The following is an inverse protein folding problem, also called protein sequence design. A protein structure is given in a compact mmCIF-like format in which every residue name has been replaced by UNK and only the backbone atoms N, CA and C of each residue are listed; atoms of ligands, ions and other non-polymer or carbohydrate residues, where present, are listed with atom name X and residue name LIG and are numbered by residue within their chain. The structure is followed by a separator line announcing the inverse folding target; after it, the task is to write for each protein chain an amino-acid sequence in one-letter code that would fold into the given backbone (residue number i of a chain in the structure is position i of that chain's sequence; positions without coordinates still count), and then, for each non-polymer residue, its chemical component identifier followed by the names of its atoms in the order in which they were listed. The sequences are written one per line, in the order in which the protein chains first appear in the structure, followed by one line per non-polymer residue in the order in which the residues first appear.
data_IF_104803659581
#
_entry.id   IF_104803659581
#
_cell.length_a   1.000
_cell.length_b   1.000
_cell.length_c   1.000
_cell.angle_alpha   90.00
_cell.angle_beta   90.00
_cell.angle_gamma   90.00
#
_symmetry.space_group_name_H-M   'P 1'
#
loop_
_entity.id
_entity.type
_entity.pdbx_description
1 polymer ?
#
# COMPACT_ATOMS: atom_id res chain seq x y z
N UNK A 1 -22.69 10.95 14.75
CA UNK A 1 -21.97 11.14 12.86
C UNK A 1 -21.51 9.56 12.37
N UNK A 2 -21.76 8.91 11.56
CA UNK A 2 -21.02 8.08 11.19
C UNK A 2 -19.83 7.96 10.81
N UNK A 3 -18.55 7.24 10.94
CA UNK A 3 -17.06 7.16 10.85
C UNK A 3 -17.26 6.46 9.98
N UNK A 4 -16.41 6.63 8.61
CA UNK A 4 -16.10 5.50 7.60
C UNK A 4 -14.91 4.92 7.88
N UNK A 5 -14.96 3.72 8.13
CA UNK A 5 -13.99 3.37 7.69
C UNK A 5 -12.52 3.51 7.03
N UNK A 6 -11.37 3.86 7.36
CA UNK A 6 -9.97 3.83 6.66
C UNK A 6 -10.36 2.98 5.76
N UNK A 7 -9.54 3.52 4.36
CA UNK A 7 -9.60 2.23 3.04
C UNK A 7 -8.16 1.99 3.04
N UNK A 8 -8.23 0.87 3.02
CA UNK A 8 -6.71 0.23 2.05
C UNK A 8 -6.56 -0.27 1.31
N UNK A 9 -5.72 -0.01 0.14
CA UNK A 9 -5.78 -0.67 -1.20
C UNK A 9 -4.80 -1.74 -1.19
N UNK A 10 -4.63 -3.17 -1.33
CA UNK A 10 -3.39 -4.27 -1.05
C UNK A 10 -2.82 -4.44 -2.53
N UNK A 11 -2.03 -4.34 -3.05
CA UNK A 11 -1.29 -4.50 -4.27
C UNK A 11 -0.60 -5.35 -4.10
N UNK A 12 -1.02 -6.95 -4.35
CA UNK A 12 0.05 -8.08 -4.06
C UNK A 12 -0.34 -9.09 -4.54
N UNK A 13 0.58 -9.43 -5.39
CA UNK A 13 0.04 -10.82 -6.17
C UNK A 13 0.10 -12.47 -5.78
N UNK A 14 1.02 -12.21 -4.57
CA UNK A 14 1.19 -13.40 -3.81
C UNK A 14 -0.16 -13.68 -2.91
N UNK A 15 -0.71 -15.01 -3.07
CA UNK A 15 -2.34 -14.19 -2.48
C UNK A 15 -1.88 -14.65 -0.71
N UNK A 16 -1.37 -15.59 -0.37
CA UNK A 16 -1.25 -15.57 1.12
C UNK A 16 -0.59 -14.32 1.85
N UNK A 17 0.19 -13.56 0.94
CA UNK A 17 0.65 -12.70 1.79
C UNK A 17 0.00 -11.39 1.69
N UNK A 18 -1.03 -11.41 0.60
CA UNK A 18 -2.20 -10.70 0.45
C UNK A 18 -3.69 -11.09 1.37
N UNK A 19 -3.87 -12.01 1.45
CA UNK A 19 -4.79 -12.32 2.53
C UNK A 19 -4.47 -12.02 4.39
N UNK A 20 -2.88 -12.47 4.32
CA UNK A 20 -2.47 -11.96 5.80
C UNK A 20 -2.48 -10.30 6.36
N UNK A 21 -2.02 -9.96 5.14
CA UNK A 21 -2.12 -8.29 5.01
C UNK A 21 -3.59 -7.87 5.27
N UNK A 22 -4.64 -8.33 4.93
CA UNK A 22 -5.90 -8.40 4.51
C UNK A 22 -6.46 -8.21 5.99
N UNK A 23 -6.25 -9.34 6.28
CA UNK A 23 -6.57 -10.40 7.97
C UNK A 23 -6.29 -9.27 8.76
N UNK A 24 -4.51 -9.09 8.64
CA UNK A 24 -4.44 -7.88 9.80
C UNK A 24 -5.10 -6.50 9.77
N UNK A 25 -5.04 -5.77 8.57
CA UNK A 25 -5.72 -4.70 8.98
C UNK A 25 -7.33 -4.85 8.85
N UNK A 26 -7.89 -5.96 8.66
CA UNK A 26 -9.59 -5.64 9.05
C UNK A 26 -9.92 -6.07 10.68
N UNK A 27 -8.95 -6.59 10.77
CA UNK A 27 -8.89 -6.68 12.85
C UNK A 27 -8.66 -5.63 13.32
N UNK A 28 -8.27 -4.54 12.81
CA UNK A 28 -7.91 -3.63 13.52
C UNK A 28 -8.34 -2.68 12.69
N UNK A 29 -9.79 -2.40 11.76
CA UNK A 29 -10.62 -1.52 11.92
C UNK A 29 -10.43 -0.87 10.61
N UNK A 30 -9.50 -1.07 9.66
CA UNK A 30 -9.39 -0.90 8.20
C UNK A 30 -10.38 -1.33 7.39
N UNK A 31 -10.91 -1.07 6.30
CA UNK A 31 -11.30 -1.43 4.85
C UNK A 31 -10.28 -1.51 4.39
N UNK A 32 -10.61 -2.75 3.47
CA UNK A 32 -9.47 -3.16 2.07
C UNK A 32 -9.86 -3.65 0.93
N UNK A 33 -8.74 -2.98 0.10
CA UNK A 33 -9.65 -3.57 -1.14
C UNK A 33 -7.83 -4.14 -1.75
N UNK A 34 -8.22 -5.42 -2.70
CA UNK A 34 -6.71 -5.97 -2.88
C UNK A 34 -7.00 -6.08 -4.24
N UNK A 35 -5.45 -6.10 -5.29
CA UNK A 35 -5.49 -6.70 -6.62
C UNK A 35 -3.91 -7.33 -6.58
N UNK A 36 -3.96 -8.32 -7.37
CA UNK A 36 -2.50 -8.84 -7.81
C UNK A 36 -1.96 -8.12 -9.01
N UNK A 37 -2.71 -7.31 -9.75
CA UNK A 37 -2.27 -6.79 -11.02
C UNK A 37 -2.14 -5.01 -11.22
N UNK A 38 -0.76 -4.78 -11.16
CA UNK A 38 -0.54 -3.32 -11.27
C UNK A 38 -1.41 -2.15 -11.55
N UNK A 39 -1.85 -2.66 -13.30
CA UNK A 39 -2.82 -1.93 -14.23
C UNK A 39 -3.85 -1.97 -13.26
N UNK A 40 -4.81 -2.89 -12.44
CA UNK A 40 -6.23 -2.59 -11.85
C UNK A 40 -5.98 -1.89 -10.60
N UNK A 41 -4.46 -1.97 -10.15
CA UNK A 41 -3.84 -1.24 -8.79
C UNK A 41 -4.49 0.20 -9.37
N UNK A 42 -4.02 1.03 -10.24
CA UNK A 42 -3.93 1.83 -11.01
C UNK A 42 -5.74 2.69 -11.01
N UNK A 43 -6.42 1.47 -11.85
CA UNK A 43 -7.82 1.76 -11.97
C UNK A 43 -8.56 1.91 -10.86
N UNK A 44 -7.91 0.62 -9.54
CA UNK A 44 -8.67 1.12 -8.31
C UNK A 44 -8.60 2.05 -7.65
N UNK A 45 -7.35 2.77 -7.54
CA UNK A 45 -6.80 3.82 -7.04
C UNK A 45 -7.46 5.13 -7.16
N UNK A 46 -7.67 5.11 -8.59
CA UNK A 46 -8.57 6.22 -8.94
C UNK A 46 -10.21 6.36 -9.43
N UNK A 47 -10.67 5.10 -9.18
CA UNK A 47 -12.00 5.59 -8.78
C UNK A 47 -12.56 5.06 -7.38
N UNK A 48 -11.67 4.43 -6.78
CA UNK A 48 -11.82 4.51 -5.22
C UNK A 48 -11.44 5.80 -4.09
N UNK A 49 -10.05 5.65 -4.68
CA UNK A 49 -9.12 7.06 -3.68
C UNK A 49 -9.37 6.25 -2.62
N UNK A 50 -8.37 5.54 -2.88
CA UNK A 50 -7.93 4.49 -1.07
C UNK A 50 -7.41 5.78 -0.31
N UNK A 51 -7.48 5.89 1.08
CA UNK A 51 -6.49 6.69 1.84
C UNK A 51 -5.06 6.20 2.22
N UNK A 52 -4.79 4.84 1.56
CA UNK A 52 -3.41 4.46 1.54
C UNK A 52 -3.63 3.24 0.86
N UNK A 53 -2.41 3.05 -0.25
CA UNK A 53 -1.98 2.12 -0.73
C UNK A 53 -0.52 1.48 0.06
N UNK A 54 -0.92 0.02 0.36
CA UNK A 54 0.46 -1.11 0.47
C UNK A 54 0.69 -1.55 -1.32
N UNK A 55 2.04 -1.45 -1.90
CA UNK A 55 2.32 -1.60 -2.92
C UNK A 55 4.24 -2.74 -2.83
N UNK A 56 3.33 -3.92 -3.53
CA UNK A 56 4.33 -4.68 -3.39
C UNK A 56 5.31 -3.97 -4.88
N UNK A 57 6.86 -4.57 -4.99
CA UNK A 57 7.23 -3.59 -5.74
C UNK A 57 7.32 -4.98 -6.82
N UNK A 58 7.49 -6.28 -6.80
CA UNK A 58 7.71 -6.99 -7.55
C UNK A 58 6.32 -7.94 -7.97
N UNK A 59 5.53 -7.14 -9.00
CA UNK A 59 3.89 -7.13 -9.49
C UNK A 59 4.21 -8.01 -10.96
N UNK A 60 3.35 -9.29 -11.50
CA UNK A 60 3.61 -9.60 -12.81
C UNK A 60 3.09 -8.03 -14.20
N UNK A 61 4.09 -8.19 -14.80
CA UNK A 61 3.44 -6.90 -16.22
C UNK A 61 4.22 -5.73 -15.80
N UNK A 62 3.70 -5.35 -14.90
CA UNK A 62 3.95 -3.41 -14.67
C UNK A 62 4.63 -3.96 -12.92
N UNK A 63 5.74 -2.96 -13.20
CA UNK A 63 6.39 -3.01 -11.21
C UNK A 63 5.71 -2.35 -10.75
N UNK A 64 5.65 -2.53 -9.19
CA UNK A 64 5.15 -1.43 -8.26
C UNK A 64 5.62 -0.16 -8.23
N UNK A 65 7.02 0.12 -8.79
CA UNK A 65 7.82 1.40 -9.13
C UNK A 65 7.22 2.03 -10.11
N UNK A 66 6.71 1.38 -11.26
CA UNK A 66 5.88 1.93 -12.55
C UNK A 66 4.43 2.72 -11.85
N UNK A 67 3.55 1.73 -11.12
CA UNK A 67 2.57 2.44 -10.59
C UNK A 67 2.53 3.13 -9.69
N UNK A 68 3.90 3.06 -9.13
CA UNK A 68 3.95 4.00 -7.70
C UNK A 68 4.08 5.91 -8.49
N UNK A 69 5.10 5.43 -9.73
CA UNK A 69 5.47 6.73 -10.55
C UNK A 69 4.00 7.34 -11.38
N UNK A 70 2.90 6.40 -11.73
CA UNK A 70 1.86 7.02 -12.75
C UNK A 70 0.89 7.31 -11.48
N UNK A 71 0.84 6.92 -10.46
CA UNK A 71 0.14 7.18 -9.59
C UNK A 71 0.70 8.66 -8.90
N UNK A 72 1.59 8.77 -8.65
CA UNK A 72 2.28 10.01 -8.18
C UNK A 72 2.09 11.14 -9.32
N UNK A 73 1.85 11.29 -10.09
CA UNK A 73 2.16 11.64 -11.24
C UNK A 73 0.24 12.15 -11.48
N UNK A 74 -0.20 11.87 -10.96
CA UNK A 74 -1.55 12.36 -11.37
C UNK A 74 -2.33 12.44 -10.40
N UNK A 75 -3.10 13.72 -10.44
CA UNK A 75 -3.47 14.61 -9.75
C UNK A 75 -4.52 14.82 -8.68
N UNK A 76 -5.16 13.55 -9.15
CA UNK A 76 -5.91 12.79 -8.18
C UNK A 76 -5.49 12.00 -6.87
N UNK A 77 -4.51 10.74 -7.50
CA UNK A 77 -3.74 10.06 -6.53
C UNK A 77 -2.81 10.16 -6.22
N UNK A 78 -1.73 11.86 -6.45
CA UNK A 78 -0.85 12.25 -6.15
C UNK A 78 -0.78 12.36 -4.79
N UNK A 79 -1.45 12.57 -3.79
CA UNK A 79 -1.54 12.81 -2.35
C UNK A 79 -1.87 11.52 -1.73
N UNK A 80 -2.02 10.28 -2.13
CA UNK A 80 -2.29 8.93 -1.38
C UNK A 80 -1.13 8.23 -0.87
N UNK A 81 -0.69 8.07 0.63
CA UNK A 81 0.49 7.79 0.83
C UNK A 81 0.74 6.09 0.39
N UNK A 82 1.69 6.25 -0.32
CA UNK A 82 1.99 4.67 -0.96
C UNK A 82 3.40 3.59 -0.10
N UNK A 83 3.51 2.91 0.39
CA UNK A 83 4.03 2.01 1.35
C UNK A 83 4.70 1.12 0.44
N UNK A 84 5.66 0.79 0.24
CA UNK A 84 6.23 -0.42 -0.64
C UNK A 84 6.57 -1.40 0.27
N UNK A 85 5.87 -2.26 0.17
CA UNK A 85 5.93 -3.35 1.06
C UNK A 85 6.35 -4.84 0.14
N UNK A 86 7.96 -5.56 0.49
CA UNK A 86 7.98 -6.58 -0.47
C UNK A 86 9.43 -6.97 0.00
N UNK A 87 9.66 -8.45 -0.45
CA UNK A 87 10.79 -9.21 -0.24
C UNK A 87 12.43 -8.99 -0.58
N UNK A 88 11.92 -7.54 -1.44
CA UNK A 88 13.66 -6.77 -1.84
C UNK A 88 13.88 -6.29 -0.90
N UNK A 89 15.13 -6.96 0.10
CA UNK A 89 15.87 -6.17 1.05
C UNK A 89 17.09 -5.79 1.12
N UNK A 90 17.60 -5.47 -0.43
CA UNK A 90 18.33 -4.85 -0.59
C UNK A 90 18.46 -3.21 -0.48
N UNK A 91 19.53 -2.81 0.16
CA UNK A 91 19.06 -1.23 0.49
C UNK A 91 18.82 -0.22 -0.63
N UNK A 92 19.03 -0.92 -2.22
CA UNK A 92 19.26 -0.05 -3.00
C UNK A 92 18.19 0.07 -3.75
N UNK A 93 16.92 -0.89 -3.40
CA UNK A 93 15.84 -1.46 -3.58
C UNK A 93 14.61 -0.16 -3.00
N UNK A 94 15.11 -0.24 -1.06
CA UNK A 94 15.16 0.79 -0.68
C UNK A 94 14.52 2.05 -1.39
N UNK A 95 15.85 2.79 -1.56
CA UNK A 95 16.12 3.94 -2.05
C UNK A 95 15.22 4.26 -4.05
N UNK A 96 15.30 2.95 -4.49
CA UNK A 96 14.22 2.80 -5.91
C UNK A 96 13.04 2.81 -5.58
N UNK A 97 12.46 2.77 -4.27
CA UNK A 97 11.15 2.95 -4.43
C UNK A 97 11.06 4.54 -3.46
N UNK A 98 11.41 4.89 -2.60
CA UNK A 98 11.63 6.28 -2.20
C UNK A 98 11.54 7.48 -3.81
N UNK A 99 12.74 6.79 -4.39
CA UNK A 99 12.80 7.76 -5.72
C UNK A 99 11.60 8.04 -6.57
N UNK A 100 10.62 6.34 -6.48
CA UNK A 100 9.92 6.25 -7.72
C UNK A 100 8.78 7.17 -6.75
N UNK A 101 8.18 7.91 -5.97
CA UNK A 101 7.46 8.11 -5.36
C UNK A 101 6.78 7.25 -3.73
N UNK A 102 7.61 6.23 -3.70
CA UNK A 102 6.62 5.95 -2.16
C UNK A 102 6.99 6.47 -0.83
N UNK A 103 6.13 6.66 -0.01
CA UNK A 103 6.30 7.41 1.13
C UNK A 103 7.00 6.39 2.30
N UNK A 104 7.06 5.51 2.01
CA UNK A 104 7.86 4.58 3.27
C UNK A 104 7.77 3.31 2.80
N UNK A 105 9.04 2.55 3.74
CA UNK A 105 9.26 0.89 2.67
C UNK A 105 9.29 -0.31 3.79
N UNK A 106 8.96 -1.52 3.65
CA UNK A 106 8.40 -2.10 4.60
C UNK A 106 9.26 -3.44 3.64
N UNK A 107 10.46 -4.03 4.70
CA UNK A 107 10.97 -5.29 4.29
C UNK A 107 9.63 -6.35 4.65
N UNK A 108 9.74 -7.47 3.99
CA UNK A 108 9.12 -8.97 4.32
C UNK A 108 10.32 -9.62 4.71
N UNK A 109 10.29 -10.59 5.71
CA UNK A 109 9.19 -10.65 6.32
C UNK A 109 8.97 -9.53 7.36
N UNK A 110 7.94 -8.90 8.42
CA UNK A 110 8.16 -7.41 9.12
C UNK A 110 7.55 -8.01 10.40
N UNK A 111 7.84 -7.58 11.58
CA UNK A 111 6.83 -7.49 12.51
C UNK A 111 5.25 -7.03 12.63
N UNK A 112 4.88 -7.64 13.22
CA UNK A 112 3.03 -7.01 13.14
C UNK A 112 3.46 -5.54 13.74
N UNK A 113 3.60 -5.95 14.80
CA UNK A 113 3.97 -4.17 15.27
C UNK A 113 4.70 -2.95 14.61
N UNK A 114 5.94 -3.54 13.87
CA UNK A 114 6.86 -2.43 13.09
C UNK A 114 5.48 -2.28 12.02
N UNK A 115 4.75 -3.00 11.36
CA UNK A 115 3.98 -3.07 10.06
C UNK A 115 2.89 -2.21 10.93
N UNK A 116 2.03 -2.25 12.05
CA UNK A 116 0.60 -1.27 11.95
C UNK A 116 1.29 0.13 12.26
N UNK A 117 2.39 0.21 13.42
CA UNK A 117 2.73 1.34 13.62
C UNK A 117 3.46 2.26 12.32
N UNK A 118 4.11 1.84 11.11
CA UNK A 118 4.28 2.52 9.92
C UNK A 118 2.55 2.67 9.22
N UNK A 119 2.07 1.75 9.33
CA UNK A 119 0.50 1.97 8.58
C UNK A 119 -0.22 3.62 9.35
N UNK A 120 -0.20 3.19 10.32
CA UNK A 120 -1.00 4.22 11.81
C UNK A 120 -0.25 5.55 11.18
N UNK A 121 1.37 5.51 11.20
CA UNK A 121 1.84 6.29 10.86
C UNK A 121 1.40 7.72 10.10
N UNK A 122 0.85 7.10 8.95
CA UNK A 122 -0.29 7.98 7.81
C UNK A 122 -1.60 7.93 7.44
N UNK A 123 -1.96 7.24 8.31
CA UNK A 123 -3.61 7.54 8.97
C UNK A 123 -3.96 8.21 9.83
N UNK A 124 -4.85 9.27 9.39
CA UNK A 124 -5.30 9.82 10.87
C UNK A 124 -5.67 8.65 12.17
N UNK A 125 -5.58 9.08 13.53
CA UNK A 125 -6.32 8.20 14.05
C UNK A 125 -7.77 8.36 14.18
N UNK A 126 -8.67 7.36 14.49
CA UNK A 126 -10.06 7.54 14.51
C UNK A 126 -10.39 7.96 15.94
N UNK A 127 -10.90 8.52 16.24
CA UNK A 127 -11.78 9.16 17.56
C UNK A 127 -11.99 7.77 18.42
N UNK A 128 -11.90 7.46 19.63
CA UNK A 128 -12.38 6.27 19.96
C UNK A 128 -13.58 6.67 21.01
#
# INVERSE_FOLDING_TARGET
MIHSAQRILIVEDNKTDARLIRDLLERYGYETLQTGDGFEAIKLALECLPDLILMDIQLPEISGLDVTRRLKGDEQSQNIPIIAVTALAMGWHEREALDSGCDAYISKPFSISDFLHTVGSFLPRLPH
#
